data_IF_610405057549
#
_entry.id   IF_610405057549
#
_cell.length_a   1.000
_cell.length_b   1.000
_cell.length_c   1.000
_cell.angle_alpha   90.00
_cell.angle_beta   90.00
_cell.angle_gamma   90.00
#
_symmetry.space_group_name_H-M   'P 1'
#
loop_
_entity.id
_entity.type
_entity.pdbx_description
1 polymer ?
#
# COMPACT_ATOMS: atom_id res chain seq x y z
N UNK A 1 6.86 -15.92 10.10
CA UNK A 1 7.11 -14.83 10.25
C UNK A 1 7.13 -14.50 8.76
N UNK A 2 8.01 -15.07 8.27
CA UNK A 2 8.23 -15.33 6.48
C UNK A 2 6.48 -15.35 6.08
N UNK A 3 5.93 -16.14 6.36
CA UNK A 3 5.02 -16.45 5.44
C UNK A 3 4.03 -15.44 5.70
N UNK A 4 3.90 -14.83 6.54
CA UNK A 4 2.30 -13.71 6.85
C UNK A 4 3.16 -12.12 6.12
N UNK A 5 4.77 -12.05 5.90
CA UNK A 5 4.74 -11.28 4.87
C UNK A 5 4.78 -11.54 3.96
N UNK A 6 4.94 -12.72 2.96
CA UNK A 6 4.73 -13.51 1.49
C UNK A 6 3.20 -13.04 1.63
N UNK A 7 2.18 -13.14 2.65
CA UNK A 7 0.63 -13.48 2.00
C UNK A 7 0.45 -11.97 2.13
N UNK A 8 1.23 -11.11 2.80
CA UNK A 8 0.60 -9.41 2.22
C UNK A 8 1.14 -9.23 1.37
N UNK A 9 2.37 -9.39 0.63
CA UNK A 9 2.84 -9.13 -0.35
C UNK A 9 1.92 -9.36 -1.42
N UNK A 10 1.33 -10.95 -1.87
CA UNK A 10 0.17 -10.99 -2.48
C UNK A 10 -1.20 -10.64 -2.06
N UNK A 11 -1.39 -10.48 -1.60
CA UNK A 11 -2.75 -9.31 -0.83
C UNK A 11 -2.31 -7.91 -1.58
N UNK A 12 -1.65 -7.33 -1.66
CA UNK A 12 -0.88 -6.13 -1.79
C UNK A 12 -1.01 -6.49 -3.25
N UNK A 13 -0.24 -7.59 -3.72
CA UNK A 13 -0.50 -7.33 -5.14
C UNK A 13 -1.75 -7.65 -6.47
N UNK A 14 -2.62 -8.64 -5.62
CA UNK A 14 -4.12 -8.49 -5.99
C UNK A 14 -4.52 -7.42 -5.86
N UNK A 15 -4.71 -6.60 -4.59
CA UNK A 15 -5.41 -5.20 -4.87
C UNK A 15 -4.88 -4.71 -5.98
N UNK A 16 -3.50 -4.34 -6.21
CA UNK A 16 -2.81 -3.59 -7.08
C UNK A 16 -3.22 -3.60 -8.49
N UNK A 17 -3.70 -4.96 -8.86
CA UNK A 17 -4.19 -5.53 -10.36
C UNK A 17 -5.79 -4.97 -9.92
N UNK A 18 -6.23 -5.78 -9.64
CA UNK A 18 -7.73 -5.36 -9.12
C UNK A 18 -8.10 -4.03 -9.20
N UNK A 19 -7.29 -2.65 -8.83
CA UNK A 19 -7.54 -1.22 -8.56
C UNK A 19 -7.31 -0.76 -9.58
N UNK A 20 -5.70 -1.20 -10.79
CA UNK A 20 -5.38 -0.97 -11.63
C UNK A 20 -6.34 -1.35 -12.87
N UNK A 21 -7.22 -2.38 -12.92
CA UNK A 21 -7.98 -2.92 -13.88
C UNK A 21 -9.37 -2.29 -13.56
N UNK A 22 -9.66 -1.31 -12.90
CA UNK A 22 -11.02 -0.22 -12.88
C UNK A 22 -11.72 -1.33 -11.61
N UNK A 23 -11.71 -1.60 -10.51
CA UNK A 23 -11.80 -2.60 -9.71
C UNK A 23 -13.33 -2.77 -9.62
N UNK A 24 -13.39 -4.24 -10.93
CA UNK A 24 -14.46 -4.54 -10.93
C UNK A 24 -14.42 -6.13 -9.53
N UNK A 25 -15.54 -6.08 -9.02
CA UNK A 25 -15.75 -7.07 -8.10
C UNK A 25 -15.90 -8.55 -8.70
N UNK A 26 -16.38 -8.55 -9.85
CA UNK A 26 -16.21 -10.27 -10.13
C UNK A 26 -14.75 -10.45 -10.65
N UNK A 27 -13.88 -9.73 -10.56
CA UNK A 27 -12.45 -9.76 -11.43
C UNK A 27 -11.31 -10.32 -10.37
N UNK A 28 -11.89 -10.00 -9.09
CA UNK A 28 -10.82 -9.95 -7.40
C UNK A 28 -10.63 -11.58 -7.68
N UNK A 29 -11.84 -12.14 -7.43
CA UNK A 29 -11.57 -13.91 -6.84
C UNK A 29 -10.58 -14.51 -7.76
N UNK A 30 -10.63 -14.00 -8.82
CA UNK A 30 -9.48 -14.64 -10.28
C UNK A 30 -8.61 -14.01 -9.69
N UNK A 31 -7.91 -12.66 -9.67
CA UNK A 31 -6.64 -12.31 -9.43
C UNK A 31 -6.27 -12.83 -8.29
N UNK A 32 -6.74 -12.84 -7.20
CA UNK A 32 -6.40 -13.73 -5.96
C UNK A 32 -5.80 -15.31 -5.77
N UNK A 33 -6.94 -15.78 -7.13
CA UNK A 33 -6.42 -17.62 -6.84
C UNK A 33 -5.20 -17.63 -7.90
N UNK A 34 -5.23 -17.25 -8.77
CA UNK A 34 -3.94 -16.54 -9.86
C UNK A 34 -2.83 -16.35 -8.94
N UNK A 35 -2.89 -15.16 -8.03
CA UNK A 35 -1.65 -14.62 -7.55
C UNK A 35 -1.27 -15.73 -6.37
N UNK A 36 -2.55 -16.23 -5.60
CA UNK A 36 -2.01 -17.05 -4.38
C UNK A 36 -0.68 -18.33 -5.00
N UNK A 37 -1.78 -19.02 -6.19
CA UNK A 37 -0.79 -20.02 -7.34
C UNK A 37 0.47 -20.05 -7.64
N UNK A 38 0.81 -18.85 -8.36
CA UNK A 38 1.76 -18.66 -8.56
C UNK A 38 2.63 -17.85 -7.68
N UNK A 39 2.66 -16.69 -6.46
CA UNK A 39 3.56 -16.26 -6.06
C UNK A 39 3.94 -17.20 -4.44
N UNK A 40 2.64 -17.68 -3.82
CA UNK A 40 2.09 -18.94 -2.36
C UNK A 40 2.34 -19.91 -2.76
N UNK A 41 2.85 -20.42 -3.97
CA UNK A 41 2.66 -21.83 -4.09
C UNK A 41 3.21 -22.87 -3.32
N UNK A 42 4.05 -22.21 -2.05
CA UNK A 42 4.36 -22.66 -1.35
C UNK A 42 3.87 -22.43 0.51
N UNK A 43 3.21 -21.99 0.32
CA UNK A 43 2.20 -21.85 1.76
C UNK A 43 1.33 -22.62 1.90
N UNK A 44 1.27 -23.54 2.97
CA UNK A 44 0.44 -24.15 3.71
C UNK A 44 -0.88 -23.59 3.95
N UNK A 45 -1.06 -22.57 4.01
CA UNK A 45 -2.37 -21.50 4.81
C UNK A 45 -2.17 -20.50 4.29
N UNK A 46 -3.02 -20.33 3.50
CA UNK A 46 -3.94 -19.10 2.47
C UNK A 46 -4.98 -17.92 3.01
N UNK A 47 -5.26 -18.60 4.34
CA UNK A 47 -6.71 -17.73 4.79
C UNK A 47 -6.36 -17.07 5.61
N UNK A 48 -5.02 -16.32 5.82
CA UNK A 48 -4.59 -14.92 6.20
C UNK A 48 -4.49 -14.28 4.90
N UNK A 49 -4.11 -14.24 3.68
CA UNK A 49 -4.38 -13.98 2.64
C UNK A 49 -5.77 -13.72 1.75
N UNK A 50 -6.63 -14.34 2.62
CA UNK A 50 -7.94 -14.25 1.90
C UNK A 50 -8.63 -12.92 3.13
N UNK A 51 -8.66 -13.17 4.30
CA UNK A 51 -8.68 -12.52 5.31
C UNK A 51 -8.24 -10.77 5.07
N UNK A 52 -7.04 -10.80 4.85
CA UNK A 52 -6.71 -9.25 4.51
C UNK A 52 -7.45 -8.44 3.43
N UNK A 53 -7.34 -9.20 2.28
CA UNK A 53 -8.24 -8.88 0.70
C UNK A 53 -9.75 -8.84 1.11
N UNK A 54 -10.86 -10.07 1.58
CA UNK A 54 -11.74 -9.26 2.13
C UNK A 54 -12.28 -8.22 3.55
N UNK A 55 -10.95 -8.29 4.34
CA UNK A 55 -11.40 -7.15 5.17
C UNK A 55 -11.01 -6.07 4.87
N UNK A 56 -10.08 -5.61 3.87
CA UNK A 56 -9.70 -4.92 3.50
C UNK A 56 -10.77 -4.13 2.54
N UNK A 57 -11.62 -4.93 1.64
CA UNK A 57 -12.57 -4.57 0.57
C UNK A 57 -13.95 -3.99 1.31
N UNK A 58 -14.17 -5.12 2.48
CA UNK A 58 -15.56 -4.67 3.31
C UNK A 58 -15.10 -3.32 3.91
N UNK A 59 -13.98 -2.86 4.28
CA UNK A 59 -13.84 -1.44 4.82
C UNK A 59 -13.13 -0.58 3.88
N UNK A 60 -13.20 -0.52 2.78
CA UNK A 60 -12.37 0.26 1.72
C UNK A 60 -13.02 1.96 1.48
N UNK A 61 -14.18 1.66 1.85
CA UNK A 61 -15.11 3.03 1.36
C UNK A 61 -14.48 3.84 2.69
N UNK A 62 -14.42 3.58 4.06
CA UNK A 62 -14.18 4.09 5.03
C UNK A 62 -12.64 4.15 5.54
N UNK A 63 -11.47 3.33 4.61
CA UNK A 63 -10.59 3.35 4.61
C UNK A 63 -9.51 4.46 3.54
N UNK A 64 -10.73 4.19 2.69
CA UNK A 64 -10.20 5.91 1.08
C UNK A 64 -10.55 7.11 2.01
N UNK A 65 -11.61 7.33 2.98
CA UNK A 65 -11.63 8.42 3.69
C UNK A 65 -10.76 8.74 4.55
N UNK A 66 -9.97 7.81 5.25
CA UNK A 66 -9.10 7.96 6.14
C UNK A 66 -8.22 8.44 5.64
N UNK A 67 -7.63 7.59 4.08
CA UNK A 67 -6.79 8.25 3.70
C UNK A 67 -6.20 9.88 3.33
N UNK A 68 -7.62 10.27 2.69
CA UNK A 68 -8.14 11.68 2.33
C UNK A 68 -7.95 12.89 3.24
N UNK A 69 -8.46 12.03 4.25
CA UNK A 69 -8.37 13.32 5.75
C UNK A 69 -6.78 13.17 6.59
N UNK A 70 -6.15 11.99 5.94
CA UNK A 70 -4.42 12.29 6.68
C UNK A 70 -3.93 12.48 5.34
N UNK A 71 -4.30 13.09 4.42
CA UNK A 71 -2.67 13.48 3.51
C UNK A 71 -3.75 14.21 2.41
N UNK A 72 -4.29 15.35 3.12
CA UNK A 72 -5.48 16.33 2.44
C UNK A 72 -5.18 17.04 0.93
N UNK A 73 -3.53 17.16 1.16
CA UNK A 73 -3.03 17.71 -0.10
C UNK A 73 -2.97 16.88 -1.37
N UNK A 74 -3.12 15.68 -0.75
CA UNK A 74 -3.08 14.43 -2.36
C UNK A 74 -4.61 13.62 -2.61
N UNK A 75 -5.09 14.30 -3.28
CA UNK A 75 -6.30 13.13 -3.59
C UNK A 75 -6.15 11.86 -4.15
N UNK A 76 -7.10 11.17 -3.42
CA UNK A 76 -6.89 9.31 -3.30
C UNK A 76 -6.29 8.73 -5.17
N UNK A 77 -7.01 9.42 -6.19
CA UNK A 77 -6.44 9.89 -7.52
C UNK A 77 -5.40 9.73 -7.82
N UNK A 78 -4.57 10.29 -7.24
CA UNK A 78 -3.25 11.06 -7.61
C UNK A 78 -2.67 10.12 -6.57
N UNK A 79 -2.39 8.99 -5.77
CA UNK A 79 -1.96 8.58 -4.62
C UNK A 79 -1.18 7.43 -5.72
N UNK A 80 -0.13 6.75 -5.95
CA UNK A 80 0.29 5.80 -6.66
C UNK A 80 -0.15 4.60 -6.29
N UNK A 81 -0.68 3.65 -7.60
CA UNK A 81 -1.85 2.48 -6.80
C UNK A 81 -0.88 1.98 -6.54
N UNK A 82 0.29 1.78 -5.87
CA UNK A 82 0.83 0.81 -5.09
C UNK A 82 1.00 1.62 -3.86
N UNK A 83 1.16 3.12 -3.80
CA UNK A 83 1.21 3.51 -2.39
C UNK A 83 -0.61 3.43 -1.49
N UNK A 84 -1.04 3.81 -2.31
CA UNK A 84 -2.60 3.64 -1.86
C UNK A 84 -3.29 2.67 -1.92
N UNK A 85 -2.97 1.31 -2.43
CA UNK A 85 -3.35 -0.23 -1.93
C UNK A 85 -2.31 -0.92 -0.44
N UNK A 86 -0.77 -0.19 -0.74
CA UNK A 86 -0.16 -0.79 0.75
C UNK A 86 -1.09 0.07 2.00
N UNK A 87 -1.66 1.69 1.82
CA UNK A 87 -2.18 1.96 2.73
C UNK A 87 -3.44 1.45 2.79
N UNK A 88 -4.36 1.19 2.21
CA UNK A 88 -5.83 0.20 2.18
C UNK A 88 -5.23 -1.07 2.99
N UNK A 89 -4.51 -1.53 3.09
CA UNK A 89 -4.23 -3.05 3.26
C UNK A 89 -3.33 -2.38 4.73
N UNK A 90 -2.76 -1.67 5.11
CA UNK A 90 -2.24 -1.39 6.36
C UNK A 90 -3.42 -0.65 7.02
N UNK A 91 -3.87 0.35 7.21
CA UNK A 91 -4.64 0.73 7.70
C UNK A 91 -6.12 -0.69 7.87
N UNK A 92 -6.14 -1.08 7.28
CA UNK A 92 -7.14 -2.35 7.49
C UNK A 92 -6.16 -3.29 8.67
N UNK A 93 -5.12 -3.51 9.02
CA UNK A 93 -4.84 -4.32 9.60
C UNK A 93 -4.69 -3.29 11.07
N UNK A 94 -3.91 -1.83 10.91
CA UNK A 94 -4.38 -1.07 11.94
C UNK A 94 -5.43 -0.75 12.51
N UNK A 95 -6.37 -0.80 12.26
CA UNK A 95 -7.60 -0.55 12.91
C UNK A 95 -9.16 -1.52 13.04
N UNK A 96 -9.04 -2.62 11.92
CA UNK A 96 -10.09 -3.61 12.13
C UNK A 96 -9.60 -4.93 11.69
N UNK A 97 -8.07 -4.78 12.04
CA UNK A 97 -7.14 -6.54 12.37
C UNK A 97 -7.59 -6.24 13.60
N UNK A 98 -7.28 -7.41 13.54
CA UNK A 98 -7.08 -8.69 15.26
C UNK A 98 -5.61 -8.09 16.39
N UNK A 99 -5.62 -7.00 17.07
CA UNK A 99 -4.36 -6.95 17.57
C UNK A 99 -3.78 -7.35 18.30
N UNK A 100 -4.32 -8.23 18.73
CA UNK A 100 -3.61 -9.61 19.67
C UNK A 100 -2.62 -10.83 18.38
N UNK A 101 -3.49 -10.55 17.04
CA UNK A 101 -2.55 -11.64 16.15
C UNK A 101 -1.43 -10.58 15.17
N UNK A 102 -1.54 -9.19 15.24
CA UNK A 102 -0.85 -8.17 14.66
C UNK A 102 -1.28 -6.94 15.43
N UNK A 103 -0.10 -6.64 16.04
CA UNK A 103 -0.13 -5.79 16.76
C UNK A 103 0.12 -4.29 15.99
N UNK A 104 -0.15 -3.21 16.52
CA UNK A 104 -0.02 -1.93 15.64
C UNK A 104 0.87 -1.46 14.77
N UNK A 105 2.62 -1.81 15.68
CA UNK A 105 3.78 -1.14 14.92
C UNK A 105 3.70 -2.55 14.24
N UNK A 106 3.73 -3.72 14.17
CA UNK A 106 3.88 -4.64 13.47
C UNK A 106 2.91 -4.25 11.98
N UNK A 107 1.83 -4.24 11.90
CA UNK A 107 1.23 -3.56 11.06
C UNK A 107 1.78 -2.43 10.30
N UNK A 108 1.97 -1.06 11.02
CA UNK A 108 2.78 -0.05 10.22
C UNK A 108 4.16 -0.40 9.77
N UNK A 109 4.99 -0.88 10.46
CA UNK A 109 6.26 -1.61 9.99
C UNK A 109 5.85 -3.00 8.95
N UNK A 110 5.36 -3.44 8.47
CA UNK A 110 4.76 -4.29 7.51
C UNK A 110 4.01 -3.34 5.92
N UNK A 111 3.34 -2.84 6.70
CA UNK A 111 2.95 -1.51 5.45
C UNK A 111 4.08 -0.97 4.60
N UNK A 112 5.05 -0.46 5.37
CA UNK A 112 6.25 0.55 5.15
C UNK A 112 7.48 -0.55 4.38
N UNK A 113 7.32 -1.40 4.76
CA UNK A 113 8.50 -2.57 3.99
C UNK A 113 7.85 -3.03 2.53
N UNK A 114 6.37 -3.19 2.74
CA UNK A 114 5.86 -3.23 1.57
C UNK A 114 5.89 -2.36 0.08
N UNK A 115 5.71 -1.21 1.04
CA UNK A 115 5.95 0.05 -0.11
C UNK A 115 7.55 0.42 -0.58
N UNK A 116 8.14 -0.34 0.35
CA UNK A 116 9.77 0.28 -0.11
C UNK A 116 9.65 -0.81 -0.88
N UNK A 117 9.64 -1.80 -0.70
CA UNK A 117 9.73 -3.14 -1.48
C UNK A 117 8.96 -3.18 -3.29
N UNK A 118 7.49 -2.66 -3.27
CA UNK A 118 7.47 -2.07 -4.46
C UNK A 118 7.47 -0.88 -4.90
N UNK A 119 7.85 -0.22 -4.09
CA UNK A 119 7.56 1.36 -4.48
C UNK A 119 9.05 2.34 -4.08
N UNK A 120 9.63 1.51 -3.95
CA UNK A 120 10.96 2.01 -3.54
C UNK A 120 11.05 3.24 -1.85
N UNK A 121 12.31 3.42 -1.67
CA UNK A 121 12.22 4.87 -0.39
C UNK A 121 11.14 6.00 -0.63
N UNK A 122 11.08 6.52 -1.52
CA UNK A 122 9.78 7.43 -1.36
C UNK A 122 8.20 6.65 -1.26
N UNK A 123 8.06 6.14 -1.45
CA UNK A 123 6.70 5.31 -1.59
C UNK A 123 6.38 4.89 0.02
N UNK A 124 7.62 4.75 0.75
CA UNK A 124 7.93 4.19 2.51
C UNK A 124 7.75 5.22 2.95
N UNK A 125 8.41 6.58 2.98
CA UNK A 125 8.37 7.82 3.93
C UNK A 125 6.61 7.66 3.46
N UNK A 126 6.22 7.79 2.28
CA UNK A 126 4.97 8.31 2.14
C UNK A 126 3.93 7.70 3.02
N UNK A 127 4.00 6.34 2.83
CA UNK A 127 2.90 5.23 4.00
C UNK A 127 3.82 5.54 5.29
N UNK A 128 5.12 5.82 5.64
CA UNK A 128 4.79 5.76 6.99
C UNK A 128 4.40 7.37 7.78
N UNK A 129 4.29 8.43 6.83
CA UNK A 129 3.92 9.55 7.23
C UNK A 129 2.20 9.83 7.29
N UNK A 130 1.81 9.10 6.43
CA UNK A 130 0.05 8.94 6.22
C UNK A 130 -0.08 7.63 7.88
N UNK A 131 0.31 7.00 7.67
CA UNK A 131 -0.10 5.74 8.90
C UNK A 131 0.00 6.28 10.42
N UNK A 132 1.36 7.41 10.43
CA UNK A 132 2.20 7.37 11.26
C UNK A 132 1.15 8.48 11.91
N UNK A 133 -0.10 9.65 10.70
CA UNK A 133 -0.76 11.01 11.73
C UNK A 133 -1.79 9.69 11.88
N UNK A 134 -2.92 8.73 11.21
CA UNK A 134 -3.32 7.96 11.87
C UNK A 134 -3.35 7.46 13.13
N UNK A 135 -2.33 6.92 12.99
CA UNK A 135 -1.80 6.41 14.34
C UNK A 135 -1.75 7.37 15.90
N UNK A 136 -1.38 8.55 15.29
CA UNK A 136 -1.41 9.63 16.59
C UNK A 136 -2.86 9.97 17.05
N UNK A 137 -4.17 9.80 15.77
CA UNK A 137 -5.40 10.39 15.98
C UNK A 137 -6.09 9.14 16.81
N UNK A 138 -5.75 8.19 16.40
CA UNK A 138 -6.31 7.06 17.49
C UNK A 138 -6.11 7.11 18.46
N UNK A 139 -4.78 7.70 19.14
CA UNK A 139 -4.41 8.06 20.83
C UNK A 139 -3.40 6.74 21.19
N UNK A 140 -2.66 6.10 20.00
CA UNK A 140 -1.57 5.56 20.77
C UNK A 140 -1.32 4.93 21.38
N UNK A 141 -1.80 3.31 20.69
CA UNK A 141 -2.01 2.47 22.02
C UNK A 141 -0.64 2.04 22.96
N UNK A 142 -0.39 2.17 23.84
CA UNK A 142 0.87 1.90 24.51
C UNK A 142 1.62 3.62 24.53
N UNK A 143 1.89 3.85 25.32
CA UNK A 143 2.71 5.08 25.86
C UNK A 143 3.88 5.18 26.17
N UNK A 144 4.36 3.80 26.03
CA UNK A 144 6.04 3.44 26.24
C UNK A 144 6.25 3.21 24.76
N UNK A 145 5.58 3.37 23.58
CA UNK A 145 5.95 2.73 22.51
C UNK A 145 6.17 4.13 21.18
N UNK A 146 7.22 5.04 21.90
CA UNK A 146 7.70 6.04 20.74
C UNK A 146 7.97 5.67 19.11
N UNK A 147 7.18 6.29 18.46
CA UNK A 147 7.38 5.67 16.69
C UNK A 147 8.48 6.31 16.50
N UNK A 148 9.76 5.36 16.14
CA UNK A 148 11.07 5.90 15.39
C UNK A 148 11.20 7.23 14.90
N UNK A 149 12.07 7.28 15.67
CA UNK A 149 12.47 9.11 15.51
C UNK A 149 12.34 9.78 14.24
N UNK A 150 12.19 8.44 12.79
CA UNK A 150 11.93 9.24 11.72
C UNK A 150 10.80 10.00 11.34
N UNK A 151 10.14 9.83 12.34
CA UNK A 151 8.34 10.61 11.90
C UNK A 151 8.37 12.11 11.61
N UNK A 152 9.70 12.62 11.89
CA UNK A 152 9.12 14.02 11.64
C UNK A 152 10.06 14.36 10.52
N UNK A 153 9.20 13.86 9.20
CA UNK A 153 9.54 14.24 8.03
C UNK A 153 8.09 14.22 7.18
N UNK A 154 8.14 15.63 6.72
CA UNK A 154 7.40 15.95 5.35
C UNK A 154 6.98 14.57 4.65
N UNK A 155 5.73 14.89 4.54
CA UNK A 155 5.21 13.72 3.72
C UNK A 155 5.88 13.96 2.24
N UNK A 156 7.00 12.59 2.31
CA UNK A 156 7.46 13.10 0.89
C UNK A 156 6.50 12.80 0.03
N UNK A 157 6.85 13.36 -1.48
CA UNK A 157 6.03 13.14 -2.32
C UNK A 157 5.74 12.26 -3.09
N UNK A 158 4.21 11.19 -3.73
CA UNK A 158 4.26 10.05 -4.30
C UNK A 158 5.43 10.15 -5.64
N UNK A 159 6.15 8.74 -5.66
CA UNK A 159 6.62 8.74 -7.15
C UNK A 159 5.59 9.50 -7.94
N UNK A 160 5.98 10.75 -9.13
CA UNK A 160 5.20 10.62 -10.17
C UNK A 160 5.77 9.55 -11.73
N UNK A 161 5.14 9.51 -12.02
CA UNK A 161 5.71 8.28 -13.42
C UNK A 161 5.98 9.41 -13.91
N UNK A 162 7.53 8.61 -14.67
CA UNK A 162 8.15 9.93 -15.85
C UNK A 162 7.94 9.38 -16.76
N UNK A 163 6.94 10.16 -17.75
CA UNK A 163 6.49 10.49 -18.96
C UNK A 163 8.07 10.54 -19.86
N UNK A 164 8.43 9.59 -20.16
CA UNK A 164 9.04 9.32 -21.58
C UNK A 164 8.81 10.14 -22.24
N UNK A 165 9.19 11.62 -22.68
CA UNK A 165 9.17 12.42 -23.54
C UNK A 165 10.18 12.08 -25.03
N UNK A 166 9.83 11.00 -25.63
CA UNK A 166 10.53 10.82 -27.12
C UNK A 166 10.68 11.91 -27.65
N UNK A 167 11.92 12.90 -27.76
CA UNK A 167 12.41 14.14 -28.29
C UNK A 167 13.10 13.65 -29.86
N UNK A 168 11.99 13.91 -30.58
CA UNK A 168 12.89 13.73 -31.80
C UNK A 168 13.39 14.88 -32.42
N UNK A 169 14.86 14.76 -32.05
CA UNK A 169 15.48 15.70 -32.96
C UNK A 169 15.23 15.52 -34.71
N UNK A 170 14.69 16.38 -35.21
CA UNK A 170 15.05 16.39 -36.49
C UNK A 170 16.29 17.63 -37.05
N UNK A 171 17.14 16.76 -37.41
CA UNK A 171 18.28 17.18 -37.92
C UNK A 171 18.05 17.54 -39.74
N UNK A 172 17.94 18.75 -40.12
CA UNK A 172 17.53 19.05 -41.80
C UNK A 172 19.43 19.65 -41.83
N UNK A 173 19.89 18.46 -42.90
CA UNK A 173 21.04 18.97 -43.30
C UNK A 173 20.57 19.41 -44.58
N UNK A 174 20.87 20.94 -45.11
CA UNK A 174 20.97 21.38 -46.10
C UNK A 174 22.03 21.11 -46.20
N UNK A 175 22.00 20.96 -48.09
CA UNK A 175 22.87 20.44 -48.50
C UNK A 175 22.98 21.54 -50.37
N UNK A 176 23.95 22.21 -50.90
CA UNK A 176 24.09 22.98 -51.75
C UNK A 176 23.78 22.24 -52.93
#
# INVERSE_FOLDING_TARGET
MASRHLSRSVAMQSLYEWDFRGRKMEELPVILDRNIKEFASGLEETDFIHQLIDGTIKHINQIDKIIEKAAPQWPLSQVAVVDRNVLRLGLYELLFGKKEEVPPKVAINEAIELAKSFGGESSGKFVNGVLGTVYREIGEPGKDDAPPASAKATAGEPAKEKETSDNEQETSKEEK
#
